data_IF_685934543818
#
_entry.id   IF_685934543818
#
_cell.length_a   1.000
_cell.length_b   1.000
_cell.length_c   1.000
_cell.angle_alpha   90.00
_cell.angle_beta   90.00
_cell.angle_gamma   90.00
#
_symmetry.space_group_name_H-M   'P 1'
#
loop_
_entity.id
_entity.type
_entity.pdbx_description
1 polymer ?
#
# COMPACT_ATOMS: atom_id res chain seq x y z
N UNK A 1 -18.03 -11.88 -17.42
CA UNK A 1 -18.05 -10.65 -16.75
C UNK A 1 -18.34 -10.85 -15.56
N UNK A 2 -17.52 -10.06 -14.43
CA UNK A 2 -17.65 -9.84 -12.89
C UNK A 2 -19.06 -9.43 -12.80
N UNK A 3 -19.62 -10.45 -12.31
CA UNK A 3 -21.05 -10.22 -11.34
C UNK A 3 -21.01 -8.97 -10.69
N UNK A 4 -21.76 -7.81 -10.64
CA UNK A 4 -21.88 -6.87 -9.87
C UNK A 4 -22.69 -7.54 -8.91
N UNK A 5 -22.01 -7.50 -7.38
CA UNK A 5 -23.02 -7.50 -6.20
C UNK A 5 -23.68 -6.09 -6.02
N UNK A 6 -25.27 -6.16 -6.53
CA UNK A 6 -26.33 -5.17 -6.43
C UNK A 6 -26.43 -5.03 -5.16
N UNK A 7 -26.48 -5.65 -3.76
CA UNK A 7 -26.87 -5.34 -2.76
C UNK A 7 -25.77 -4.64 -1.86
N UNK A 8 -24.08 -5.25 -2.25
CA UNK A 8 -23.02 -4.57 -1.73
C UNK A 8 -22.66 -3.02 -2.54
N UNK A 9 -23.12 -2.83 -3.90
CA UNK A 9 -23.41 -1.67 -4.21
C UNK A 9 -24.01 -1.00 -4.26
N UNK A 10 -25.04 -0.97 -3.81
CA UNK A 10 -25.92 -0.24 -3.06
C UNK A 10 -25.66 -0.14 -1.96
N UNK A 11 -25.47 -1.01 -0.77
CA UNK A 11 -24.95 -0.49 0.66
C UNK A 11 -23.79 0.55 0.44
N UNK A 12 -22.52 0.45 -0.32
CA UNK A 12 -21.46 1.36 -0.59
C UNK A 12 -21.91 2.54 -0.67
N UNK A 13 -23.18 2.76 -2.49
CA UNK A 13 -23.78 3.83 -2.30
C UNK A 13 -24.50 4.62 -1.70
N UNK A 14 -24.85 3.47 -0.85
CA UNK A 14 -25.88 4.74 0.03
C UNK A 14 -24.69 5.63 0.99
N UNK A 15 -23.88 4.40 1.79
CA UNK A 15 -23.01 5.23 2.89
C UNK A 15 -21.87 5.96 2.24
N UNK A 16 -21.83 6.12 1.15
CA UNK A 16 -20.74 7.30 0.02
C UNK A 16 -19.54 6.43 0.29
N UNK A 17 -19.37 5.35 -0.05
CA UNK A 17 -17.92 4.26 -0.10
C UNK A 17 -16.84 5.13 -0.58
N UNK A 18 -16.26 5.80 -0.30
CA UNK A 18 -14.64 5.95 -1.33
C UNK A 18 -14.00 5.00 -1.57
N UNK A 19 -14.01 3.82 -1.12
CA UNK A 19 -13.33 1.99 -1.22
C UNK A 19 -13.90 1.87 -2.93
N UNK A 20 -15.49 2.00 -3.03
CA UNK A 20 -16.44 1.40 -4.21
C UNK A 20 -15.56 2.45 -5.34
N UNK A 21 -15.13 3.33 -5.25
CA UNK A 21 -15.26 4.28 -6.61
C UNK A 21 -13.74 4.19 -7.22
N UNK A 22 -14.43 3.97 -8.40
CA UNK A 22 -13.58 2.91 -9.40
C UNK A 22 -14.39 2.02 -9.31
N UNK A 23 -14.78 0.93 -8.92
CA UNK A 23 -15.25 -0.09 -8.71
C UNK A 23 -16.62 -0.73 -9.44
N UNK A 24 -17.52 0.59 -8.82
CA UNK A 24 -18.84 0.32 -9.15
C UNK A 24 -18.98 1.63 -9.42
N UNK A 25 -20.12 2.25 -10.62
CA UNK A 25 -20.61 3.40 -10.61
C UNK A 25 -22.62 3.07 -10.62
N UNK A 26 -22.41 3.94 -9.80
CA UNK A 26 -24.14 4.25 -9.76
C UNK A 26 -24.56 4.96 -10.58
N UNK A 27 -25.84 4.24 -11.36
CA UNK A 27 -26.04 5.33 -12.61
C UNK A 27 -27.70 5.72 -12.25
N UNK A 28 -28.22 7.04 -12.16
CA UNK A 28 -29.66 7.22 -11.82
C UNK A 28 -30.12 7.64 -12.78
N UNK A 29 -31.17 6.49 -12.68
CA UNK A 29 -31.97 6.54 -14.44
C UNK A 29 -32.95 8.16 -14.43
N UNK A 30 -33.18 8.41 -13.28
CA UNK A 30 -34.12 10.03 -13.43
C UNK A 30 -33.77 11.12 -13.95
N UNK A 31 -32.12 11.23 -13.88
CA UNK A 31 -31.31 12.39 -14.56
C UNK A 31 -30.25 12.02 -15.40
N UNK A 32 -30.17 10.90 -15.66
CA UNK A 32 -29.55 10.26 -17.02
C UNK A 32 -27.55 10.85 -15.82
N UNK A 33 -27.43 10.32 -15.17
CA UNK A 33 -26.33 10.71 -14.45
C UNK A 33 -25.79 9.55 -13.86
N UNK A 34 -24.44 9.26 -14.18
CA UNK A 34 -23.79 8.18 -13.28
C UNK A 34 -22.26 8.55 -12.27
N UNK A 35 -22.24 8.42 -11.24
CA UNK A 35 -21.38 8.82 -10.38
C UNK A 35 -20.68 7.72 -9.49
N UNK A 36 -19.72 8.06 -9.30
CA UNK A 36 -18.85 7.45 -7.93
C UNK A 36 -20.06 7.07 -6.79
N UNK A 37 -19.73 5.99 -6.04
CA UNK A 37 -20.40 5.60 -4.50
C UNK A 37 -20.09 6.89 -3.57
N UNK A 38 -18.87 7.81 -3.17
CA UNK A 38 -18.37 8.87 -2.44
C UNK A 38 -19.28 10.07 -3.49
N UNK A 39 -19.63 10.17 -4.44
CA UNK A 39 -20.27 11.28 -4.59
C UNK A 39 -21.05 11.72 -3.51
N UNK A 40 -20.84 13.22 -3.72
CA UNK A 40 -21.68 14.21 -2.29
C UNK A 40 -22.85 14.51 -3.03
N UNK A 41 -23.60 14.45 -4.41
CA UNK A 41 -24.44 14.23 -4.43
C UNK A 41 -25.74 13.69 -3.21
N UNK A 42 -26.94 14.44 -3.03
CA UNK A 42 -28.17 14.31 -2.69
C UNK A 42 -28.48 12.43 -3.48
N UNK A 43 -28.66 11.25 -2.04
CA UNK A 43 -28.79 9.95 -2.89
C UNK A 43 -30.39 10.06 -3.48
N UNK A 44 -30.05 9.25 -4.48
CA UNK A 44 -31.52 9.13 -5.22
C UNK A 44 -32.35 7.94 -4.67
N UNK A 45 -33.11 7.58 -4.57
CA UNK A 45 -33.93 6.21 -4.17
C UNK A 45 -33.51 4.97 -5.02
N UNK A 46 -33.56 3.87 -4.37
CA UNK A 46 -32.70 2.85 -5.07
C UNK A 46 -33.31 2.14 -6.08
N UNK A 47 -34.67 2.40 -6.08
CA UNK A 47 -35.48 2.19 -7.82
C UNK A 47 -35.47 2.50 -8.42
N UNK A 48 -34.58 4.08 -8.69
CA UNK A 48 -33.70 4.90 -9.33
C UNK A 48 -32.34 4.79 -10.03
N UNK A 49 -32.11 3.77 -9.08
CA UNK A 49 -30.14 3.55 -9.47
C UNK A 49 -29.77 2.22 -9.71
N UNK A 50 -29.55 1.91 -10.68
CA UNK A 50 -28.67 0.76 -11.30
C UNK A 50 -26.93 1.41 -11.04
N UNK A 51 -26.08 -0.08 -11.12
CA UNK A 51 -24.69 -0.27 -11.32
C UNK A 51 -24.56 -0.92 -12.26
N UNK A 52 -23.12 -0.32 -12.70
CA UNK A 52 -21.83 -0.73 -13.77
C UNK A 52 -20.96 -0.61 -13.51
N UNK A 53 -20.01 -1.72 -13.90
CA UNK A 53 -18.59 -2.42 -13.54
C UNK A 53 -17.88 -0.98 -13.56
N UNK A 54 -17.71 -0.54 -14.53
CA UNK A 54 -17.33 0.79 -14.97
C UNK A 54 -17.78 2.15 -15.65
N UNK A 55 -17.34 2.99 -15.86
CA UNK A 55 -17.75 4.57 -16.81
C UNK A 55 -18.00 4.03 -17.95
N UNK A 56 -17.54 2.95 -18.41
CA UNK A 56 -17.47 3.05 -20.04
C UNK A 56 -18.51 2.06 -20.24
N UNK A 57 -19.44 1.20 -19.11
CA UNK A 57 -20.66 0.82 -20.04
C UNK A 57 -21.77 1.52 -19.48
N UNK A 58 -21.80 2.18 -18.16
CA UNK A 58 -22.71 3.50 -18.26
C UNK A 58 -22.60 4.82 -19.47
N UNK A 59 -21.53 4.84 -19.94
CA UNK A 59 -21.65 5.54 -21.05
C UNK A 59 -22.18 4.82 -22.30
N UNK A 60 -22.06 3.57 -22.73
CA UNK A 60 -22.79 2.86 -23.91
C UNK A 60 -23.66 2.38 -23.42
N UNK A 61 -24.75 2.39 -22.19
CA UNK A 61 -26.13 2.69 -21.87
C UNK A 61 -26.87 3.79 -21.50
N UNK A 62 -26.04 5.34 -21.95
CA UNK A 62 -26.57 6.26 -22.47
C UNK A 62 -26.01 7.05 -21.03
N UNK A 63 -25.64 7.20 -20.11
CA UNK A 63 -25.37 7.75 -19.12
C UNK A 63 -24.34 8.90 -19.05
N UNK A 64 -24.64 10.34 -18.32
CA UNK A 64 -23.35 10.98 -18.35
C UNK A 64 -22.52 11.00 -17.03
N UNK A 65 -21.36 11.49 -17.40
CA UNK A 65 -20.66 11.70 -16.16
C UNK A 65 -20.87 12.75 -14.90
N UNK A 66 -21.17 12.66 -14.16
CA UNK A 66 -20.97 13.21 -12.94
C UNK A 66 -20.23 14.17 -12.56
N UNK A 67 -20.63 15.88 -13.07
CA UNK A 67 -19.75 16.81 -13.19
C UNK A 67 -19.13 16.90 -11.75
N UNK A 68 -19.60 16.73 -10.61
CA UNK A 68 -19.01 17.37 -9.52
C UNK A 68 -18.12 16.07 -9.06
N UNK A 69 -18.34 14.84 -8.79
CA UNK A 69 -17.70 13.62 -8.25
C UNK A 69 -16.74 13.06 -9.51
N UNK A 70 -16.72 13.96 -10.70
CA UNK A 70 -15.62 13.40 -11.71
C UNK A 70 -15.05 11.73 -11.91
N UNK A 71 -16.39 10.82 -11.96
CA UNK A 71 -15.41 9.29 -12.13
C UNK A 71 -15.06 9.09 -12.58
N UNK A 72 -14.54 9.53 -13.68
CA UNK A 72 -13.83 9.72 -15.04
C UNK A 72 -12.28 9.44 -14.58
N UNK A 73 -12.02 10.37 -13.61
CA UNK A 73 -10.70 11.05 -13.18
C UNK A 73 -10.21 9.92 -12.54
N UNK A 74 -11.21 9.01 -11.70
CA UNK A 74 -10.37 7.84 -10.67
C UNK A 74 -10.00 6.66 -11.09
N UNK A 75 -10.44 6.12 -12.71
CA UNK A 75 -10.41 5.09 -13.32
C UNK A 75 -8.73 5.59 -13.89
N UNK A 76 -9.02 6.80 -14.35
CA UNK A 76 -7.82 7.32 -14.88
C UNK A 76 -6.51 7.45 -14.31
N UNK A 77 -6.08 7.48 -12.82
CA UNK A 77 -5.10 7.31 -11.79
C UNK A 77 -4.80 6.21 -12.05
N UNK A 78 -5.21 4.99 -11.50
CA UNK A 78 -5.02 3.68 -11.42
C UNK A 78 -4.37 3.17 -12.75
N UNK A 79 -5.09 3.44 -13.88
CA UNK A 79 -4.50 3.10 -15.03
C UNK A 79 -2.85 3.59 -15.32
N UNK A 80 -3.08 5.12 -15.13
CA UNK A 80 -1.47 5.43 -15.63
C UNK A 80 -0.70 4.93 -14.53
N UNK A 81 -1.44 4.62 -13.10
CA UNK A 81 -0.10 4.56 -12.36
C UNK A 81 0.55 3.31 -13.12
N UNK A 82 -0.34 2.46 -13.35
CA UNK A 82 0.01 0.73 -13.62
C UNK A 82 0.95 0.98 -14.62
N UNK A 83 0.64 1.83 -15.80
CA UNK A 83 1.69 1.71 -17.06
C UNK A 83 3.17 2.51 -16.58
N UNK A 84 3.29 3.62 -15.90
CA UNK A 84 4.49 3.83 -15.42
C UNK A 84 4.69 3.02 -14.58
N UNK A 85 4.45 2.09 -13.84
CA UNK A 85 5.22 0.85 -12.98
C UNK A 85 6.26 0.21 -14.14
N UNK A 86 5.11 -0.04 -15.17
CA UNK A 86 5.78 -1.27 -16.48
C UNK A 86 6.98 -0.41 -17.04
N UNK A 87 7.20 0.97 -17.40
CA UNK A 87 7.87 1.90 -17.92
C UNK A 87 9.08 1.62 -17.06
N UNK A 88 8.92 2.04 -16.09
CA UNK A 88 10.06 2.09 -15.13
C UNK A 88 10.48 0.60 -14.75
N UNK A 89 10.01 -0.19 -14.87
CA UNK A 89 10.36 -1.52 -14.73
C UNK A 89 11.02 -2.20 -16.44
N UNK A 90 10.25 -1.36 -17.28
CA UNK A 90 11.47 -2.02 -18.76
C UNK A 90 12.27 -0.67 -19.29
N UNK A 91 12.62 0.61 -18.34
CA UNK A 91 13.52 1.47 -18.43
C UNK A 91 15.13 0.76 -17.98
N UNK A 92 16.27 1.06 -19.01
CA UNK A 92 17.88 0.94 -18.43
C UNK A 92 17.92 2.15 -17.91
N UNK A 93 17.80 3.34 -18.02
CA UNK A 93 18.14 4.56 -17.27
C UNK A 93 17.28 4.92 -16.49
N UNK A 94 16.96 5.61 -15.40
CA UNK A 94 16.18 6.15 -14.31
C UNK A 94 15.16 7.29 -15.20
N UNK A 95 14.03 7.25 -15.28
CA UNK A 95 12.80 7.77 -16.39
C UNK A 95 12.82 9.25 -15.62
N UNK A 96 12.90 10.61 -16.49
CA UNK A 96 12.11 11.73 -15.73
C UNK A 96 11.00 11.71 -15.75
N UNK A 97 10.61 12.36 -14.77
CA UNK A 97 9.25 12.61 -14.34
C UNK A 97 8.31 13.00 -15.81
N UNK A 98 9.20 14.03 -16.07
CA UNK A 98 8.42 14.47 -17.09
C UNK A 98 7.89 13.84 -18.57
N UNK A 99 8.70 12.44 -18.75
CA UNK A 99 8.63 10.98 -19.55
C UNK A 99 7.57 9.97 -19.04
N UNK A 100 7.75 10.09 -17.95
CA UNK A 100 6.60 9.26 -17.19
C UNK A 100 5.22 9.95 -17.12
N UNK A 101 5.22 11.14 -17.10
CA UNK A 101 3.55 11.81 -16.72
C UNK A 101 3.13 11.99 -17.95
N UNK A 102 4.17 12.35 -19.00
CA UNK A 102 3.53 12.73 -20.69
C UNK A 102 2.80 11.10 -21.20
N UNK A 103 3.48 10.10 -20.81
CA UNK A 103 3.34 8.66 -21.55
C UNK A 103 2.10 8.50 -20.71
N UNK A 104 1.36 9.00 -19.22
CA UNK A 104 0.17 8.47 -18.77
C UNK A 104 -0.67 9.66 -19.04
N UNK A 105 -0.32 11.02 -19.78
CA UNK A 105 -1.27 11.73 -20.03
C UNK A 105 -1.63 12.68 -18.79
N UNK A 106 -0.36 12.87 -17.68
CA UNK A 106 -0.71 13.96 -16.64
C UNK A 106 0.35 14.67 -16.78
N UNK A 107 0.17 15.85 -16.11
CA UNK A 107 1.36 17.19 -15.69
C UNK A 107 2.13 16.15 -14.60
N UNK A 108 3.31 16.49 -14.63
CA UNK A 108 4.67 16.07 -13.60
C UNK A 108 4.08 16.41 -12.39
N UNK A 109 3.74 17.39 -11.41
CA UNK A 109 3.30 17.67 -10.81
C UNK A 109 2.01 16.79 -10.09
N UNK A 110 0.95 16.64 -11.03
CA UNK A 110 0.13 15.86 -10.96
C UNK A 110 -0.22 14.27 -10.65
N UNK A 111 0.88 13.91 -11.54
CA UNK A 111 1.41 12.83 -11.95
C UNK A 111 2.32 12.24 -10.79
N UNK A 112 3.38 12.45 -9.95
CA UNK A 112 3.96 12.82 -8.73
C UNK A 112 3.09 12.27 -7.84
N UNK A 113 1.97 13.48 -7.40
CA UNK A 113 1.47 13.38 -6.30
C UNK A 113 0.40 11.92 -6.13
N UNK A 114 -0.39 12.04 -7.43
CA UNK A 114 -0.92 10.25 -7.18
C UNK A 114 0.10 9.46 -7.37
N UNK A 115 1.00 9.19 -7.78
CA UNK A 115 1.90 7.88 -7.46
C UNK A 115 2.35 7.92 -6.35
N UNK A 116 2.63 8.68 -5.79
CA UNK A 116 3.45 8.87 -4.28
C UNK A 116 2.24 8.50 -3.31
N UNK A 117 1.32 9.21 -3.97
CA UNK A 117 -0.19 8.47 -2.74
C UNK A 117 0.09 7.46 -3.01
N UNK A 118 -0.26 6.47 -3.99
CA UNK A 118 -0.60 4.98 -4.34
C UNK A 118 0.74 4.06 -4.11
N UNK A 119 1.57 4.45 -4.44
CA UNK A 119 2.75 3.34 -4.33
C UNK A 119 3.61 3.70 -3.22
N UNK A 120 3.71 4.85 -2.12
CA UNK A 120 4.25 5.61 -1.30
C UNK A 120 5.74 6.06 -1.39
N UNK A 121 6.11 6.20 -3.05
CA UNK A 121 7.23 6.75 -3.07
C UNK A 121 7.40 7.50 -3.83
N UNK A 122 8.16 8.20 -4.41
CA UNK A 122 8.07 8.76 -5.66
C UNK A 122 8.83 8.15 -6.69
N UNK A 123 8.04 8.47 -8.18
CA UNK A 123 8.30 7.54 -9.98
C UNK A 123 10.08 7.51 -9.53
N UNK A 124 10.72 9.17 -9.13
CA UNK A 124 12.25 8.62 -9.08
C UNK A 124 12.90 7.67 -8.03
N UNK A 125 12.15 7.90 -6.81
CA UNK A 125 12.48 7.19 -5.36
C UNK A 125 12.47 5.58 -5.80
N UNK A 126 11.19 5.22 -6.25
CA UNK A 126 11.06 4.23 -7.18
C UNK A 126 12.11 3.40 -7.94
N UNK A 127 12.09 4.10 -9.04
CA UNK A 127 12.95 3.80 -9.85
C UNK A 127 14.81 3.52 -9.41
N UNK A 128 14.85 4.47 -8.71
CA UNK A 128 16.42 4.25 -7.84
C UNK A 128 16.47 3.00 -7.05
N UNK A 129 15.41 2.24 -6.74
CA UNK A 129 15.36 1.30 -5.55
C UNK A 129 15.52 0.11 -6.54
N UNK A 130 15.16 -0.51 -7.75
CA UNK A 130 15.00 -1.04 -8.44
C UNK A 130 16.40 -1.57 -8.86
N UNK A 131 16.92 -0.20 -9.61
CA UNK A 131 18.22 0.26 -10.07
C UNK A 131 19.44 -0.75 -8.69
N UNK A 132 19.64 -0.07 -7.65
CA UNK A 132 20.02 -0.32 -6.64
C UNK A 132 19.89 -2.14 -6.77
N UNK A 133 18.68 -2.60 -6.85
CA UNK A 133 18.86 -4.08 -6.69
C UNK A 133 19.08 -4.84 -8.09
N UNK A 134 18.98 -4.15 -8.87
CA UNK A 134 19.55 -5.10 -10.46
C UNK A 134 21.01 -4.59 -10.01
N UNK A 135 22.02 -3.93 -9.75
CA UNK A 135 23.73 -3.78 -9.72
C UNK A 135 23.75 -4.32 -8.71
N UNK A 136 22.82 -4.91 -7.58
CA UNK A 136 23.45 -5.89 -5.94
C UNK A 136 23.27 -7.13 -7.00
N UNK A 137 22.37 -7.95 -7.30
CA UNK A 137 22.20 -8.77 -8.19
C UNK A 137 23.01 -9.30 -9.19
N UNK A 138 23.74 -8.40 -10.15
CA UNK A 138 24.40 -8.49 -11.29
C UNK A 138 26.20 -8.22 -10.82
N UNK A 139 26.11 -7.95 -9.56
CA UNK A 139 27.88 -8.22 -8.47
C UNK A 139 28.05 -9.48 -7.82
N UNK A 140 26.13 -10.03 -7.70
CA UNK A 140 26.74 -11.73 -6.98
C UNK A 140 26.99 -12.65 -7.71
N UNK A 141 26.37 -12.23 -9.20
CA UNK A 141 26.44 -13.47 -9.97
C UNK A 141 28.21 -13.57 -10.93
N UNK A 142 29.11 -12.20 -10.63
CA UNK A 142 30.09 -12.33 -11.48
C UNK A 142 31.18 -11.86 -10.16
N UNK A 143 31.06 -12.82 -9.24
CA UNK A 143 32.16 -12.74 -8.15
C UNK A 143 33.69 -12.29 -8.59
N UNK A 144 34.01 -11.17 -7.56
CA UNK A 144 35.76 -10.45 -8.10
C UNK A 144 35.63 -9.02 -8.78
N UNK A 145 34.73 -7.85 -8.46
CA UNK A 145 35.13 -6.67 -8.05
C UNK A 145 34.83 -5.82 -6.89
N UNK A 146 34.88 -6.62 -5.53
CA UNK A 146 33.81 -5.99 -5.01
C UNK A 146 34.93 -5.53 -3.65
N UNK A 147 36.25 -5.60 -3.96
CA UNK A 147 37.23 -4.87 -3.01
C UNK A 147 37.75 -3.36 -3.45
N UNK A 148 37.71 -3.25 -4.86
CA UNK A 148 38.88 -2.06 -5.25
C UNK A 148 37.83 -0.66 -5.34
N UNK A 149 36.67 -0.84 -5.36
CA UNK A 149 35.97 0.27 -5.30
C UNK A 149 35.35 0.70 -4.29
N UNK A 150 35.59 -0.30 -3.30
CA UNK A 150 35.17 0.11 -2.09
C UNK A 150 36.32 0.99 -0.89
N UNK A 151 37.20 1.36 -1.78
CA UNK A 151 38.48 2.24 -0.35
C UNK A 151 38.00 3.74 -1.13
N UNK A 152 37.50 4.16 -1.68
CA UNK A 152 37.30 5.54 -2.03
C UNK A 152 35.94 6.20 -1.85
N UNK A 153 35.40 6.01 -0.58
CA UNK A 153 34.96 6.65 0.51
C UNK A 153 33.35 6.62 0.96
N UNK A 154 32.97 5.52 0.57
CA UNK A 154 31.58 5.16 1.26
C UNK A 154 31.67 4.37 2.24
N UNK A 155 31.71 4.62 3.56
CA UNK A 155 31.61 3.77 4.32
C UNK A 155 30.65 2.31 4.49
N UNK A 156 31.36 0.88 4.48
CA UNK A 156 31.38 -0.15 4.28
C UNK A 156 30.21 -0.18 4.85
N UNK A 157 29.10 -1.71 4.25
CA UNK A 157 28.62 -2.15 3.94
C UNK A 157 28.81 -3.45 4.50
N UNK A 158 29.94 -3.75 5.18
CA UNK A 158 30.77 -5.53 5.09
C UNK A 158 30.43 -6.05 6.30
N UNK A 159 30.62 -5.16 7.76
CA UNK A 159 29.77 -5.96 8.81
C UNK A 159 27.84 -5.72 8.90
N UNK A 160 27.65 -5.68 8.16
CA UNK A 160 26.01 -5.27 7.90
C UNK A 160 25.55 -7.19 7.41
N UNK A 161 26.39 -7.52 6.65
CA UNK A 161 26.08 -9.24 5.96
C UNK A 161 26.57 -9.75 6.94
N UNK A 162 27.34 -10.03 7.86
CA UNK A 162 27.95 -11.04 9.01
C UNK A 162 26.48 -11.03 9.93
N UNK A 163 25.88 -10.29 10.44
CA UNK A 163 24.47 -10.17 11.06
C UNK A 163 23.22 -10.31 10.13
N UNK A 164 23.31 -10.44 8.79
CA UNK A 164 22.07 -10.37 8.40
C UNK A 164 21.47 -12.02 8.42
N UNK A 165 21.72 -12.69 8.98
CA UNK A 165 21.04 -13.80 9.53
C UNK A 165 20.01 -13.71 10.72
N UNK A 166 20.06 -12.48 11.21
CA UNK A 166 18.76 -11.89 12.25
C UNK A 166 18.16 -10.48 11.37
N UNK A 167 18.14 -10.76 10.00
CA UNK A 167 17.58 -9.36 9.26
C UNK A 167 16.22 -9.97 8.97
N UNK A 168 15.05 -9.87 9.80
CA UNK A 168 13.44 -9.37 10.21
C UNK A 168 13.28 -10.95 9.51
N UNK A 169 13.48 -12.25 9.45
CA UNK A 169 13.24 -13.11 8.64
C UNK A 169 12.65 -13.10 6.64
N UNK A 170 13.18 -11.67 6.05
CA UNK A 170 12.59 -10.96 5.13
C UNK A 170 14.07 -12.34 3.84
N UNK A 171 13.59 -12.85 3.07
CA UNK A 171 14.39 -13.44 1.68
C UNK A 171 13.71 -12.92 0.90
N UNK A 172 14.04 -12.07 -0.21
CA UNK A 172 13.16 -11.09 -0.92
C UNK A 172 13.08 -11.88 -2.43
N UNK A 173 12.34 -13.04 -2.28
CA UNK A 173 11.93 -13.48 -3.52
C UNK A 173 10.54 -12.83 -4.03
N UNK A 174 9.76 -12.64 -3.59
CA UNK A 174 8.44 -12.07 -3.90
C UNK A 174 8.57 -10.60 -4.65
N UNK A 175 9.71 -10.00 -4.27
CA UNK A 175 9.67 -8.92 -5.46
C UNK A 175 10.28 -8.40 -6.40
N UNK A 176 11.26 -9.23 -6.42
CA UNK A 176 12.34 -9.72 -7.81
C UNK A 176 11.55 -9.59 -8.71
N UNK A 177 11.64 -8.74 -10.24
CA UNK A 177 11.46 -8.43 -11.36
C UNK A 177 9.85 -8.77 -11.36
N UNK A 178 9.48 -7.70 -10.42
CA UNK A 178 7.63 -7.93 -10.29
C UNK A 178 7.06 -9.38 -9.63
N UNK A 179 7.65 -10.08 -9.29
CA UNK A 179 7.18 -11.72 -8.70
C UNK A 179 7.57 -12.93 -9.62
N UNK A 180 8.65 -12.61 -10.50
CA UNK A 180 8.83 -13.81 -11.42
C UNK A 180 9.48 -14.88 -10.88
N UNK A 181 8.49 -15.87 -10.97
CA UNK A 181 8.68 -17.36 -10.71
C UNK A 181 8.38 -17.80 -9.13
N UNK A 182 7.45 -16.46 -8.75
CA UNK A 182 7.21 -16.85 -7.24
C UNK A 182 5.82 -17.14 -7.55
N UNK A 183 4.68 -17.88 -6.62
CA UNK A 183 3.43 -17.79 -6.64
C UNK A 183 3.04 -17.25 -5.39
N UNK A 184 2.02 -16.54 -5.14
CA UNK A 184 1.55 -15.45 -4.38
C UNK A 184 0.14 -16.26 -3.89
N UNK A 185 0.08 -16.45 -2.85
CA UNK A 185 -1.68 -17.03 -2.73
C UNK A 185 -2.59 -15.79 -1.78
N UNK A 186 -3.58 -15.25 -2.11
CA UNK A 186 -4.09 -14.44 -1.26
C UNK A 186 -5.55 -14.79 -1.00
N UNK A 187 -6.24 -14.49 0.07
CA UNK A 187 -7.15 -14.13 0.92
C UNK A 187 -7.68 -13.15 1.15
N UNK A 188 -9.32 -12.75 1.29
CA UNK A 188 -9.91 -11.79 1.62
C UNK A 188 -10.21 -11.52 3.40
N UNK A 189 -9.77 -11.54 4.14
CA UNK A 189 -10.95 -11.46 5.65
C UNK A 189 -11.54 -10.04 5.73
N UNK A 190 -12.68 -10.33 6.50
CA UNK A 190 -13.66 -9.81 7.43
C UNK A 190 -12.54 -9.52 8.59
N UNK A 191 -12.56 -8.52 8.83
CA UNK A 191 -11.96 -8.57 10.14
C UNK A 191 -12.52 -7.17 11.18
N UNK A 192 -12.35 -7.17 12.26
CA UNK A 192 -12.73 -6.10 13.03
C UNK A 192 -12.47 -4.24 12.72
N UNK A 193 -11.76 -4.44 12.03
CA UNK A 193 -10.54 -3.23 11.10
C UNK A 193 -11.39 -3.09 9.80
N UNK A 194 -12.04 -3.80 9.25
CA UNK A 194 -13.04 -3.78 7.76
C UNK A 194 -11.77 -4.99 7.23
N UNK A 195 -12.59 -5.38 5.97
CA UNK A 195 -12.13 -5.79 5.09
C UNK A 195 -10.33 -5.85 4.66
N UNK A 196 -9.49 -6.84 4.57
CA UNK A 196 -8.59 -6.81 4.82
C UNK A 196 -7.69 -7.79 3.48
N UNK A 197 -6.53 -7.80 2.56
CA UNK A 197 -6.14 -8.41 1.84
C UNK A 197 -4.98 -8.91 2.35
N UNK A 198 -4.91 -10.19 2.98
CA UNK A 198 -3.89 -11.22 3.23
C UNK A 198 -2.88 -11.74 1.69
N UNK A 199 -1.82 -11.69 1.08
CA UNK A 199 -1.19 -12.00 0.48
C UNK A 199 0.45 -12.85 0.86
N UNK A 200 0.77 -14.20 0.61
CA UNK A 200 1.79 -14.51 1.04
C UNK A 200 2.51 -15.72 -0.11
N UNK A 201 3.76 -15.71 0.11
CA UNK A 201 4.65 -16.65 -0.84
C UNK A 201 4.67 -17.83 -0.29
N UNK A 202 6.04 -18.62 -0.35
CA UNK A 202 5.82 -19.94 0.00
C UNK A 202 7.17 -19.57 1.32
N UNK A 203 7.38 -18.36 1.50
CA UNK A 203 8.36 -17.75 2.67
C UNK A 203 7.47 -17.09 3.83
N UNK A 204 6.63 -16.56 2.89
CA UNK A 204 5.61 -15.85 4.15
C UNK A 204 4.56 -14.26 3.80
N UNK A 205 3.95 -14.36 4.95
CA UNK A 205 3.12 -12.95 4.02
C UNK A 205 3.98 -11.73 3.64
N UNK A 206 3.60 -11.53 2.35
CA UNK A 206 4.47 -10.19 1.11
C UNK A 206 3.18 -9.46 1.36
N UNK A 207 2.10 -9.48 1.58
CA UNK A 207 1.19 -8.31 1.94
C UNK A 207 0.25 -8.63 2.78
N UNK A 208 -0.23 -7.07 3.72
CA UNK A 208 -1.33 -7.63 4.42
C UNK A 208 -1.46 -5.86 4.68
N UNK A 209 -3.05 -5.49 3.60
CA UNK A 209 -3.14 -4.49 3.40
C UNK A 209 -4.53 -4.26 3.56
N UNK A 210 -5.27 -3.03 3.70
CA UNK A 210 -6.63 -2.35 4.25
C UNK A 210 -7.26 -2.11 2.76
N UNK A 211 -8.46 -2.46 2.08
CA UNK A 211 -8.89 -1.87 1.17
C UNK A 211 -8.43 -2.36 -0.27
N UNK A 212 -7.64 -2.66 -0.43
CA UNK A 212 -6.71 -3.51 -1.24
C UNK A 212 -7.37 -4.31 -2.52
N UNK A 213 -7.70 -4.69 -3.81
CA UNK A 213 -8.23 -5.49 -4.16
C UNK A 213 -7.30 -6.40 -5.18
N UNK A 214 -7.83 -7.51 -5.77
CA UNK A 214 -6.98 -8.38 -6.46
C UNK A 214 -6.04 -7.91 -7.70
N UNK A 215 -6.83 -6.54 -8.34
CA UNK A 215 -6.34 -6.13 -9.10
C UNK A 215 -5.16 -4.87 -9.17
N UNK A 216 -5.03 -4.58 -7.74
CA UNK A 216 -3.68 -3.64 -7.08
C UNK A 216 -2.63 -4.47 -6.71
N UNK A 217 -3.19 -5.96 -6.32
CA UNK A 217 -2.16 -6.79 -5.69
C UNK A 217 -1.20 -7.65 -7.49
N UNK A 218 -2.15 -7.74 -8.51
CA UNK A 218 -1.80 -8.13 -9.72
C UNK A 218 -0.59 -6.80 -10.24
N UNK A 219 -1.07 -5.59 -10.06
CA UNK A 219 -0.46 -4.70 -10.44
C UNK A 219 1.05 -4.90 -9.91
N UNK A 220 1.34 -4.92 -8.84
CA UNK A 220 2.55 -4.95 -7.64
C UNK A 220 3.32 -6.15 -7.72
N UNK A 221 2.71 -7.33 -8.52
CA UNK A 221 3.19 -8.24 -8.57
C UNK A 221 2.80 -8.88 -10.18
N UNK A 222 3.24 -7.90 -11.01
CA UNK A 222 2.70 -8.77 -12.23
C UNK A 222 3.30 -9.58 -13.22
N UNK A 223 4.28 -10.38 -12.28
CA UNK A 223 5.30 -11.34 -12.92
C UNK A 223 5.01 -12.84 -12.12
N UNK A 224 3.76 -12.92 -11.04
CA UNK A 224 4.20 -13.40 -10.17
C UNK A 224 2.48 -14.37 -10.57
N UNK A 225 2.60 -15.70 -10.41
CA UNK A 225 1.18 -16.45 -10.66
C UNK A 225 0.83 -16.41 -9.08
N UNK A 226 -0.69 -15.60 -9.05
CA UNK A 226 -1.17 -15.18 -8.12
C UNK A 226 -2.77 -16.35 -7.94
N UNK A 227 -2.49 -17.30 -7.25
CA UNK A 227 -3.68 -17.79 -7.09
C UNK A 227 -4.53 -17.55 -5.65
N UNK A 228 -5.99 -18.05 -5.80
CA UNK A 228 -6.32 -18.00 -4.25
C UNK A 228 -6.18 -18.72 -3.27
N UNK A 229 -5.41 -18.48 -1.70
CA UNK A 229 -5.57 -19.23 -0.53
C UNK A 229 -5.96 -20.65 -0.67
N UNK A 230 -5.25 -21.57 -0.49
CA UNK A 230 -5.52 -23.00 -0.09
C UNK A 230 -5.20 -23.74 0.89
N UNK A 231 -5.49 -24.76 1.18
CA UNK A 231 -5.44 -25.49 3.00
C UNK A 231 -3.88 -24.80 3.41
N UNK A 232 -2.72 -24.64 2.69
CA UNK A 232 -1.49 -24.43 3.18
C UNK A 232 -1.61 -22.88 3.38
N UNK A 233 -2.25 -21.99 3.34
CA UNK A 233 -2.29 -21.07 3.67
C UNK A 233 -3.15 -20.59 5.12
N UNK A 234 -3.80 -21.22 5.50
CA UNK A 234 -4.93 -21.69 6.47
C UNK A 234 -4.04 -21.26 7.79
N UNK A 235 -3.15 -21.66 8.49
CA UNK A 235 -2.46 -21.26 9.68
C UNK A 235 -1.98 -19.48 9.60
N UNK A 236 -1.55 -19.52 8.17
CA UNK A 236 -1.44 -18.13 8.28
C UNK A 236 -2.24 -16.98 8.22
N UNK A 237 -3.51 -17.12 8.01
CA UNK A 237 -4.70 -16.36 8.01
C UNK A 237 -5.55 -16.32 9.19
N UNK A 238 -5.27 -17.70 9.81
CA UNK A 238 -5.43 -17.49 11.77
C UNK A 238 -4.80 -16.59 12.25
N UNK A 239 -3.02 -17.57 12.26
CA UNK A 239 -2.32 -15.79 12.96
C UNK A 239 -2.88 -14.52 12.31
N UNK A 240 -3.21 -14.08 11.24
CA UNK A 240 -3.21 -12.96 11.20
C UNK A 240 -4.44 -12.00 11.47
N UNK A 241 -5.74 -13.20 11.81
CA UNK A 241 -6.84 -12.83 12.48
C UNK A 241 -6.47 -12.45 13.72
N UNK A 242 -5.69 -13.32 15.12
CA UNK A 242 -5.20 -13.29 15.78
C UNK A 242 -4.83 -12.02 16.13
N UNK A 243 -3.49 -11.92 15.19
CA UNK A 243 -2.46 -10.42 15.45
C UNK A 243 -3.72 -9.52 15.78
N UNK A 244 -5.10 -9.35 14.81
CA UNK A 244 -5.70 -8.07 14.37
C UNK A 244 -6.23 -8.45 15.65
N UNK A 245 -7.17 -9.20 16.14
CA UNK A 245 -8.06 -9.53 17.39
C UNK A 245 -7.42 -9.34 18.98
N UNK A 246 -6.47 -9.55 18.77
CA UNK A 246 -5.91 -9.93 19.82
C UNK A 246 -4.47 -9.27 20.03
N UNK A 247 -4.24 -8.00 19.83
CA UNK A 247 -2.77 -7.02 19.56
C UNK A 247 -2.11 -6.91 20.10
N UNK A 248 -2.30 -7.49 21.67
CA UNK A 248 -1.14 -7.45 22.74
C UNK A 248 -0.64 -8.98 22.82
N UNK A 249 -0.85 -9.94 22.24
CA UNK A 249 -0.69 -11.29 22.07
C UNK A 249 0.98 -10.72 21.27
N UNK A 250 1.99 -11.94 21.44
CA UNK A 250 3.05 -12.19 20.91
C UNK A 250 2.89 -12.87 19.39
N UNK A 251 2.95 -12.21 18.19
CA UNK A 251 2.90 -12.68 16.97
C UNK A 251 3.55 -13.05 16.05
N UNK A 252 4.48 -14.47 16.20
CA UNK A 252 5.51 -14.66 15.13
C UNK A 252 5.09 -15.11 13.71
N UNK A 253 4.45 -14.31 13.13
CA UNK A 253 4.14 -14.38 11.79
C UNK A 253 5.40 -14.24 10.88
N UNK A 254 5.84 -15.31 10.16
CA UNK A 254 7.05 -14.88 8.73
C UNK A 254 6.43 -13.89 7.71
N UNK A 255 7.38 -12.66 7.24
CA UNK A 255 7.20 -12.06 6.71
C UNK A 255 8.01 -11.81 5.45
N UNK A 256 7.79 -11.89 4.38
CA UNK A 256 8.49 -11.66 3.20
C UNK A 256 8.21 -10.21 2.10
N UNK A 257 8.50 -9.58 2.88
CA UNK A 257 8.72 -7.87 2.10
C UNK A 257 9.88 -7.28 2.21
N UNK A 258 9.88 -6.48 0.78
CA UNK A 258 10.67 -6.11 0.18
C UNK A 258 11.05 -4.52 0.66
N UNK A 259 12.05 -3.34 0.96
CA UNK A 259 11.99 -2.33 0.41
C UNK A 259 12.93 -1.89 0.32
N UNK A 260 13.16 -0.47 0.01
CA UNK A 260 14.38 0.18 0.30
C UNK A 260 15.12 -0.26 1.71
N UNK A 261 16.75 0.10 1.70
CA UNK A 261 17.00 -0.23 2.91
C UNK A 261 16.89 0.54 3.89
N UNK A 262 16.23 2.02 3.55
CA UNK A 262 15.51 2.96 5.03
C UNK A 262 14.56 2.30 5.39
N UNK A 263 13.80 1.99 4.26
CA UNK A 263 12.07 1.42 4.66
C UNK A 263 12.29 0.64 5.50
N UNK A 264 13.22 -0.61 5.07
CA UNK A 264 13.76 -2.03 6.09
C UNK A 264 14.00 -1.56 7.31
N UNK A 265 14.64 -0.79 7.35
CA UNK A 265 15.23 -0.44 8.77
C UNK A 265 13.92 0.88 9.90
N UNK A 266 13.40 1.34 8.68
CA UNK A 266 12.19 1.86 9.43
C UNK A 266 10.96 0.99 10.25
N UNK A 267 10.78 -0.07 9.17
CA UNK A 267 9.97 -1.51 9.54
C UNK A 267 10.04 -2.01 10.89
N UNK A 268 11.79 -2.25 10.72
CA UNK A 268 12.51 -2.95 12.09
C UNK A 268 12.37 -2.26 13.21
N UNK A 269 12.80 -0.75 13.10
CA UNK A 269 12.19 -0.01 14.35
C UNK A 269 10.73 0.15 14.91
N UNK A 270 9.71 -0.27 13.92
CA UNK A 270 8.40 -0.60 13.61
C UNK A 270 8.22 -1.44 14.86
N UNK A 271 8.53 -2.52 14.16
CA UNK A 271 8.65 -4.25 15.30
C UNK A 271 9.27 -3.56 16.71
N UNK A 272 10.03 -2.76 17.03
CA UNK A 272 10.36 -2.91 18.22
C UNK A 272 9.31 -1.92 19.05
N UNK A 273 8.42 -1.41 18.76
CA UNK A 273 7.74 -0.84 19.60
C UNK A 273 6.18 -2.00 20.29
N UNK A 274 6.30 -1.45 21.06
CA UNK A 274 5.73 -2.84 22.36
C UNK A 274 4.06 -2.32 21.82
N UNK A 275 2.68 -3.26 22.04
CA UNK A 275 1.49 -2.94 22.04
C UNK A 275 1.27 -1.99 23.15
N UNK A 276 0.52 -0.99 22.83
CA UNK A 276 0.19 -0.29 24.37
C UNK A 276 1.15 1.07 24.30
N UNK A 277 1.90 1.56 23.67
CA UNK A 277 3.14 2.27 23.69
C UNK A 277 3.13 2.84 22.14
N UNK A 278 3.89 4.02 22.32
CA UNK A 278 3.77 4.85 20.84
C UNK A 278 5.11 5.76 21.06
N UNK A 279 5.76 5.77 19.78
CA UNK A 279 6.89 6.45 19.23
C UNK A 279 6.60 7.77 18.38
N UNK A 280 7.42 8.72 18.21
CA UNK A 280 7.28 9.82 17.12
C UNK A 280 7.82 9.53 16.11
N UNK A 281 7.15 10.00 15.17
CA UNK A 281 7.76 9.75 13.98
C UNK A 281 9.81 10.36 13.83
N UNK A 282 9.83 11.62 15.04
CA UNK A 282 11.35 11.97 15.31
C UNK A 282 12.31 10.13 15.85
N UNK A 283 11.44 10.33 17.09
CA UNK A 283 12.26 9.07 17.68
C UNK A 283 12.47 7.91 16.75
N UNK A 284 11.47 7.58 15.78
CA UNK A 284 12.16 7.05 14.78
C UNK A 284 12.96 6.89 13.82
N UNK A 285 12.92 8.57 13.60
CA UNK A 285 13.98 9.13 12.44
C UNK A 285 15.36 8.55 13.43
N UNK A 286 15.85 9.16 14.83
CA UNK A 286 16.94 9.22 15.59
C UNK A 286 17.09 7.91 15.66
N UNK A 287 16.25 6.75 15.74
CA UNK A 287 16.43 5.51 15.99
C UNK A 287 17.26 4.65 15.07
N UNK A 288 16.86 5.12 13.59
CA UNK A 288 17.18 4.51 12.22
C UNK A 288 18.49 5.17 11.75
N UNK A 289 18.94 6.07 12.70
CA UNK A 289 20.49 7.26 12.57
C UNK A 289 20.49 8.10 11.65
N UNK A 290 19.36 8.75 11.61
CA UNK A 290 19.33 10.04 10.97
C UNK A 290 17.71 10.91 11.60
N UNK A 291 18.59 11.57 12.72
CA UNK A 291 17.51 12.61 12.96
C UNK A 291 16.36 13.60 12.34
N UNK A 292 17.09 13.84 11.53
CA UNK A 292 16.68 15.00 10.45
C UNK A 292 15.68 14.26 9.42
N UNK A 293 15.36 12.95 9.51
CA UNK A 293 14.53 12.56 8.40
C UNK A 293 13.25 11.59 8.54
N UNK A 294 12.68 13.01 9.84
CA UNK A 294 11.20 12.51 9.90
C UNK A 294 10.65 12.70 9.17
N UNK A 295 10.56 13.77 7.57
CA UNK A 295 9.15 13.47 6.74
C UNK A 295 9.60 12.11 6.04
N UNK A 296 10.79 11.29 5.90
CA UNK A 296 10.93 10.22 5.08
C UNK A 296 10.80 9.07 6.20
N UNK A 297 10.66 8.98 6.96
CA UNK A 297 9.89 8.06 7.98
C UNK A 297 8.72 7.95 7.80
N UNK A 298 7.96 8.84 8.02
CA UNK A 298 6.59 9.30 7.74
C UNK A 298 6.14 8.72 6.30
N UNK A 299 6.96 8.65 5.12
CA UNK A 299 6.55 8.28 3.84
C UNK A 299 6.54 6.77 4.30
N UNK A 300 8.20 6.35 4.53
CA UNK A 300 8.22 4.60 4.68
C UNK A 300 7.05 4.17 5.69
N UNK A 301 6.95 4.59 6.63
CA UNK A 301 5.69 4.09 7.80
C UNK A 301 4.44 3.67 7.03
N UNK A 302 3.87 4.89 5.84
CA UNK A 302 2.74 4.99 4.97
C UNK A 302 2.97 3.89 4.01
N UNK A 303 4.78 4.09 3.72
CA UNK A 303 4.39 2.43 2.60
C UNK A 303 4.56 1.19 3.41
N UNK A 304 4.39 0.99 4.36
CA UNK A 304 4.12 -0.29 4.92
C UNK A 304 3.71 -1.85 4.60
N UNK A 305 4.14 -2.05 3.79
CA UNK A 305 2.96 -3.19 3.00
C UNK A 305 2.43 -4.40 3.95
N UNK A 306 2.69 -4.51 5.34
CA UNK A 306 2.04 -5.73 6.07
C UNK A 306 1.66 -4.77 7.38
N UNK A 307 0.24 -3.92 7.11
CA UNK A 307 -0.15 -3.42 7.75
C UNK A 307 -0.75 -4.12 9.33
N UNK A 308 -0.64 -3.62 10.51
CA UNK A 308 -0.78 -4.57 11.51
C UNK A 308 0.31 -5.23 12.32
N UNK A 309 1.45 -6.22 11.61
CA UNK A 309 2.39 -7.21 12.02
C UNK A 309 3.62 -6.30 11.90
N UNK A 310 3.46 -5.18 10.57
CA UNK A 310 4.73 -3.88 10.93
C UNK A 310 3.76 -3.01 11.53
N UNK A 311 3.69 -2.60 13.05
CA UNK A 311 2.81 -1.80 13.47
C UNK A 311 2.54 -0.17 13.53
N UNK A 312 3.09 0.09 12.24
CA UNK A 312 2.76 1.49 11.36
C UNK A 312 1.81 2.43 12.38
N UNK A 313 0.55 1.83 12.88
CA UNK A 313 -0.61 3.08 13.95
C UNK A 313 0.46 3.01 14.98
N UNK A 314 1.34 2.39 15.33
CA UNK A 314 2.07 3.24 17.12
C UNK A 314 2.68 4.10 16.76
N UNK A 315 2.84 5.02 15.83
CA UNK A 315 3.78 6.17 15.31
C UNK A 315 2.89 7.34 15.22
N UNK A 316 2.97 8.35 16.08
CA UNK A 316 2.17 9.41 16.22
C UNK A 316 3.05 10.61 16.02
N UNK A 317 2.43 11.95 16.00
CA UNK A 317 3.66 13.12 16.34
C UNK A 317 3.99 13.51 17.66
N UNK A 318 5.24 14.39 17.36
CA UNK A 318 5.81 14.49 18.59
C UNK A 318 5.28 15.42 19.60
N UNK A 319 4.21 15.95 19.23
CA UNK A 319 3.36 16.55 20.34
C UNK A 319 1.77 16.03 20.36
N UNK A 320 1.86 14.47 20.53
CA UNK A 320 0.76 13.94 21.28
C UNK A 320 -0.78 13.58 20.56
N UNK A 321 -0.57 13.96 19.38
CA UNK A 321 -1.80 14.26 18.32
C UNK A 321 -1.14 12.87 17.27
N UNK A 322 -2.58 12.39 16.34
CA UNK A 322 -2.55 11.37 15.71
C UNK A 322 -2.18 12.02 14.27
N UNK A 323 -0.82 11.28 13.69
CA UNK A 323 -0.42 11.44 12.22
C UNK A 323 -1.70 11.22 11.31
N UNK A 324 -1.52 11.18 10.25
CA UNK A 324 -1.73 10.46 9.08
C UNK A 324 -1.79 9.09 9.14
N UNK A 325 -2.46 8.26 8.45
CA UNK A 325 -1.95 6.49 8.25
C UNK A 325 -2.83 5.91 6.82
N UNK A 326 -2.31 5.19 6.54
CA UNK A 326 -2.51 4.95 4.92
C UNK A 326 -3.93 4.06 4.93
N UNK A 327 -4.03 3.42 6.28
CA UNK A 327 -5.28 2.63 6.59
C UNK A 327 -6.45 3.64 6.88
N UNK A 328 -6.49 5.16 7.38
CA UNK A 328 -7.26 5.83 7.42
C UNK A 328 -7.43 6.17 9.64
N UNK A 329 -7.30 6.95 9.41
CA UNK A 329 -7.37 7.80 11.05
C UNK A 329 -8.18 6.91 11.85
N UNK A 330 -9.73 6.22 11.42
CA UNK A 330 -10.40 5.28 12.43
C UNK A 330 -9.94 4.18 12.52
N UNK A 331 -9.20 3.63 11.66
CA UNK A 331 -8.74 1.98 12.20
C UNK A 331 -7.05 2.53 12.99
N UNK A 332 -6.75 3.61 12.95
CA UNK A 332 -5.55 3.57 13.89
C UNK A 332 -6.25 4.10 15.05
N UNK A 333 -7.19 4.99 15.16
CA UNK A 333 -7.59 4.65 16.37
C UNK A 333 -8.27 3.65 16.99
N UNK A 334 -8.88 2.53 16.65
CA UNK A 334 -8.93 1.15 17.12
C UNK A 334 -8.13 0.39 17.30
N UNK A 335 -7.09 0.64 16.60
CA UNK A 335 -5.84 -0.27 16.41
C UNK A 335 -5.42 0.11 18.05
N UNK A 336 -4.83 1.27 18.22
CA UNK A 336 -4.07 1.84 19.65
C UNK A 336 -5.04 1.77 20.48
N UNK A 337 -6.43 1.86 20.83
CA UNK A 337 -7.75 1.55 21.78
C UNK A 337 -7.78 0.50 22.27
N UNK A 338 -7.33 -0.81 21.32
CA UNK A 338 -7.48 -2.25 21.26
C UNK A 338 -6.24 -2.61 22.22
N UNK A 339 -4.96 -1.66 21.81
CA UNK A 339 -3.51 -1.90 22.83
C UNK A 339 -3.89 -1.14 23.97
N UNK A 340 -4.54 -0.62 24.34
CA UNK A 340 -4.39 0.42 25.30
C UNK A 340 -3.29 1.67 25.05
N UNK A 341 -3.15 1.64 24.41
CA UNK A 341 -2.43 3.21 24.05
C UNK A 341 -3.01 4.64 23.84
N UNK A 342 -2.46 5.44 24.50
CA UNK A 342 -2.76 7.05 24.65
C UNK A 342 -2.55 7.74 23.82
N UNK A 343 -3.06 8.61 23.73
CA UNK A 343 -3.11 10.20 22.69
C UNK A 343 -3.45 11.21 22.87
N UNK A 344 -3.15 11.99 22.01
CA UNK A 344 -4.03 13.54 22.49
C UNK A 344 -5.22 13.44 21.16
N UNK A 345 -6.26 13.74 21.38
CA UNK A 345 -7.36 14.13 20.62
C UNK A 345 -6.56 15.59 20.16
N UNK A 346 -6.93 16.08 18.81
CA UNK A 346 -6.67 17.13 18.77
C UNK A 346 -8.20 18.14 19.04
N UNK A 347 -8.13 18.79 19.87
CA UNK A 347 -10.01 19.92 19.78
C UNK A 347 -10.47 19.86 18.25
N UNK A 348 -11.48 19.49 18.06
CA UNK A 348 -12.17 19.46 16.76
C UNK A 348 -12.56 21.46 17.00
N UNK A 349 -11.44 21.62 16.05
CA UNK A 349 -12.12 23.23 15.47
C UNK A 349 -13.39 23.06 14.84
N UNK A 350 -14.62 23.21 15.06
CA UNK A 350 -15.32 23.12 14.90
C UNK A 350 -15.81 24.93 14.64
N UNK A 351 -15.35 25.35 13.24
CA UNK A 351 -15.95 26.94 12.50
C UNK A 351 -16.17 26.67 11.34
#
# INVERSE_FOLDING_TARGET
MPTIDLEAAWAAFERRDRRWDGRVIGAVKTTGIYCKPSCPARRPKREHVEFFAGSDEARAAGYRACLRCKPDEVGRDREAIGRAIELINQAEDIPRLEQLAAAVGYAPHHFQRIFTREIGVSPAAYARGLRAERAASALNENGTVTEAIYDSGYSAPSRFYADAKDRLGMTPSAWRDGGRGETIRYAFLDTPLGRMLVAATNKGICRLTFDEDLAALKLRFPNATILPADTAMASLISGVMSAIETPTAVHDLPIDVVGTGFQERVWAELRKIPPGETRSYADIAAAVGDPKATRAVGTANGSNPVAVLVPCHRVIRSDGSLGGYAGGLERKRKLLAAEGATWKEQAAFDL
#
